data_IF_318856836175
#
_entry.id   IF_318856836175
#
_cell.length_a   1.000
_cell.length_b   1.000
_cell.length_c   1.000
_cell.angle_alpha   90.00
_cell.angle_beta   90.00
_cell.angle_gamma   90.00
#
_symmetry.space_group_name_H-M   'P 1'
#
loop_
_entity.id
_entity.type
_entity.pdbx_description
1 polymer ?
#
# COMPACT_ATOMS: atom_id res chain seq x y z
N UNK A 1 67.46 -46.31 21.87
CA UNK A 1 66.60 -46.58 22.45
C UNK A 1 65.79 -44.98 23.13
N UNK A 2 64.59 -44.31 22.81
CA UNK A 2 64.33 -43.34 22.64
C UNK A 2 63.27 -43.43 24.24
N UNK A 3 63.74 -42.67 24.93
CA UNK A 3 62.52 -41.65 25.59
C UNK A 3 62.78 -40.43 26.71
N UNK A 4 62.97 -39.55 26.11
CA UNK A 4 61.52 -38.69 26.05
C UNK A 4 61.19 -37.77 27.77
N UNK A 5 61.71 -36.82 27.36
CA UNK A 5 61.75 -35.32 28.36
C UNK A 5 60.34 -34.17 28.41
N UNK A 6 59.88 -33.97 29.44
CA UNK A 6 58.51 -33.46 29.20
C UNK A 6 58.90 -31.94 28.93
N UNK A 7 57.93 -31.74 27.80
CA UNK A 7 57.81 -30.47 28.00
C UNK A 7 56.74 -29.32 28.42
N UNK A 8 57.18 -28.68 29.32
CA UNK A 8 56.06 -27.48 29.59
C UNK A 8 55.79 -26.87 29.10
N UNK A 9 54.13 -27.04 28.92
CA UNK A 9 53.11 -26.27 27.78
C UNK A 9 53.25 -24.73 28.71
N UNK A 10 53.68 -23.59 27.81
CA UNK A 10 53.22 -22.61 27.86
C UNK A 10 51.66 -22.11 27.42
N UNK A 11 50.82 -22.06 28.71
CA UNK A 11 49.46 -21.85 28.62
C UNK A 11 49.11 -19.99 28.32
N UNK A 12 49.18 -19.75 26.97
CA UNK A 12 48.68 -18.46 26.67
C UNK A 12 47.46 -18.14 27.16
N UNK A 13 47.37 -16.71 27.73
CA UNK A 13 46.58 -16.34 28.41
C UNK A 13 45.78 -15.29 27.73
N UNK A 14 44.27 -15.29 27.33
CA UNK A 14 43.51 -14.84 26.40
C UNK A 14 43.66 -13.29 26.78
N UNK A 15 43.23 -12.74 25.64
CA UNK A 15 43.42 -11.07 25.38
C UNK A 15 42.13 -10.61 26.62
N UNK A 16 42.14 -9.27 27.04
CA UNK A 16 41.58 -8.57 27.86
C UNK A 16 40.16 -8.57 27.11
N UNK A 17 38.93 -8.71 27.20
CA UNK A 17 37.83 -8.04 26.85
C UNK A 17 37.66 -6.79 26.16
N UNK A 18 37.13 -6.43 25.02
CA UNK A 18 36.67 -4.37 25.22
C UNK A 18 35.60 -4.39 26.45
N UNK A 19 35.45 -3.17 27.07
CA UNK A 19 34.73 -2.42 27.47
C UNK A 19 33.48 -2.41 26.92
N UNK A 20 32.77 -3.23 27.59
CA UNK A 20 31.20 -2.78 27.26
C UNK A 20 30.35 -1.56 27.11
N UNK A 21 30.52 -0.78 25.93
CA UNK A 21 29.51 0.91 26.37
C UNK A 21 28.53 0.32 26.91
N UNK A 22 28.38 0.64 27.88
CA UNK A 22 27.43 0.21 28.75
C UNK A 22 26.07 2.08 28.01
N UNK A 23 24.94 1.43 27.60
CA UNK A 23 24.40 3.13 27.32
C UNK A 23 23.99 3.68 28.43
N UNK A 24 24.40 4.47 29.02
CA UNK A 24 24.47 5.86 29.86
C UNK A 24 23.06 5.95 29.60
N UNK A 25 21.82 5.82 29.82
CA UNK A 25 20.31 6.30 29.92
C UNK A 25 20.58 8.21 30.32
N UNK A 26 21.80 8.56 30.94
CA UNK A 26 21.95 9.83 31.57
C UNK A 26 22.86 10.74 30.24
N UNK A 27 23.59 10.08 29.36
CA UNK A 27 24.27 10.42 28.30
C UNK A 27 23.14 11.32 27.17
N UNK A 28 22.07 10.14 27.06
CA UNK A 28 21.01 10.15 26.20
C UNK A 28 19.92 11.24 26.38
N UNK A 29 19.93 11.25 27.98
CA UNK A 29 18.96 12.16 28.42
C UNK A 29 19.90 13.42 28.12
N UNK A 30 20.80 13.73 28.15
CA UNK A 30 21.70 14.95 28.21
C UNK A 30 21.15 15.42 26.53
N UNK A 31 20.86 14.55 25.79
CA UNK A 31 21.04 14.53 24.13
C UNK A 31 19.78 15.35 23.91
N UNK A 32 18.66 15.31 25.24
CA UNK A 32 17.17 15.67 25.29
C UNK A 32 17.11 17.12 25.91
N UNK A 33 18.13 17.58 25.93
CA UNK A 33 18.47 19.16 26.91
C UNK A 33 18.85 20.03 25.81
N UNK A 34 18.25 21.47 25.46
CA UNK A 34 18.07 22.63 24.84
C UNK A 34 19.53 23.01 24.91
N UNK A 35 20.51 22.77 23.80
CA UNK A 35 21.40 23.58 23.51
C UNK A 35 21.58 25.29 23.55
N UNK A 36 22.46 25.73 24.65
CA UNK A 36 22.21 27.31 24.35
C UNK A 36 22.09 27.82 23.45
N UNK A 37 21.46 28.53 22.68
CA UNK A 37 20.91 29.17 21.43
C UNK A 37 22.39 29.71 20.91
N UNK A 38 23.14 29.32 19.93
CA UNK A 38 24.05 30.06 19.30
C UNK A 38 23.56 31.60 18.57
N UNK A 39 24.50 32.77 18.65
CA UNK A 39 24.14 33.95 18.72
C UNK A 39 23.23 33.85 16.94
N UNK A 40 22.03 34.67 16.86
CA UNK A 40 21.29 34.24 15.49
C UNK A 40 22.26 34.93 14.66
N UNK A 41 22.34 34.34 13.68
CA UNK A 41 23.12 35.03 12.03
C UNK A 41 22.28 36.26 12.08
N UNK A 42 23.03 37.11 11.18
CA UNK A 42 22.43 38.87 10.35
C UNK A 42 21.78 38.18 9.03
N UNK A 43 19.77 38.02 9.70
CA UNK A 43 19.40 37.56 8.28
C UNK A 43 19.29 38.47 7.29
N UNK A 44 19.40 37.99 6.13
CA UNK A 44 19.75 38.32 4.44
C UNK A 44 18.36 38.89 4.58
N UNK A 45 18.58 40.14 3.41
CA UNK A 45 17.44 40.42 2.85
C UNK A 45 16.25 39.28 2.21
N UNK A 46 16.69 38.42 1.51
CA UNK A 46 15.71 37.97 1.08
C UNK A 46 15.15 36.80 1.90
N UNK A 47 15.83 36.23 3.10
CA UNK A 47 15.36 35.44 4.26
C UNK A 47 14.04 35.77 4.85
N UNK A 48 13.89 36.95 4.75
CA UNK A 48 12.58 37.88 5.91
C UNK A 48 11.16 37.80 5.01
N UNK A 49 11.90 37.74 3.07
CA UNK A 49 10.48 37.85 2.16
C UNK A 49 10.00 36.12 2.12
N UNK A 50 11.13 34.84 2.63
CA UNK A 50 10.67 33.48 2.04
C UNK A 50 9.76 33.88 3.02
N UNK A 51 10.42 33.50 5.26
CA UNK A 51 9.82 33.91 5.93
C UNK A 51 7.95 33.96 6.10
N UNK A 52 7.94 35.20 5.09
CA UNK A 52 6.29 35.77 5.27
C UNK A 52 6.10 35.02 4.22
N UNK A 53 6.50 34.28 3.39
CA UNK A 53 5.70 33.53 2.28
C UNK A 53 5.32 32.08 2.72
N UNK A 54 5.92 31.77 3.73
CA UNK A 54 6.29 30.90 4.46
C UNK A 54 4.65 30.16 5.27
N UNK A 55 4.97 31.54 6.00
CA UNK A 55 3.76 31.50 7.35
C UNK A 55 2.53 32.30 6.62
N UNK A 56 2.47 32.91 5.65
CA UNK A 56 1.44 32.53 4.40
C UNK A 56 0.30 31.78 3.69
N UNK A 57 1.41 30.48 3.80
CA UNK A 57 1.41 28.95 3.26
C UNK A 57 0.45 28.22 3.89
N UNK A 58 1.58 28.61 5.49
CA UNK A 58 1.08 27.59 6.45
C UNK A 58 -0.85 28.06 7.22
N UNK A 59 -0.99 29.34 6.77
CA UNK A 59 -2.21 29.85 7.21
C UNK A 59 -3.16 29.37 6.28
N UNK A 60 -2.86 29.91 5.06
CA UNK A 60 -3.56 28.98 4.02
C UNK A 60 -4.10 27.43 4.12
N UNK A 61 -2.67 26.48 4.80
CA UNK A 61 -3.00 25.33 4.45
C UNK A 61 -3.89 25.19 6.08
N UNK A 62 -3.95 25.91 7.02
CA UNK A 62 -4.92 26.08 8.00
C UNK A 62 -6.13 26.01 8.07
N UNK A 63 -6.71 27.03 7.05
CA UNK A 63 -7.76 26.90 6.95
C UNK A 63 -8.49 26.25 5.69
N UNK A 64 -7.29 25.61 4.61
CA UNK A 64 -7.66 24.92 3.57
C UNK A 64 -8.36 23.58 4.49
N UNK A 65 -7.48 23.22 5.36
CA UNK A 65 -8.49 21.74 5.67
C UNK A 65 -8.78 21.48 7.24
N UNK A 66 -9.17 22.96 7.73
CA UNK A 66 -9.56 23.05 8.96
C UNK A 66 -8.61 22.68 9.71
N UNK A 67 -7.60 22.56 10.31
CA UNK A 67 -6.69 22.30 11.28
C UNK A 67 -5.38 23.89 11.31
N UNK A 68 -5.55 23.77 12.66
CA UNK A 68 -4.69 24.71 13.70
C UNK A 68 -3.85 23.79 13.81
N UNK A 69 -2.32 23.84 13.91
CA UNK A 69 -0.70 23.87 14.55
C UNK A 69 -0.91 24.67 15.63
N UNK A 70 -0.29 23.85 16.66
CA UNK A 70 0.37 24.31 18.11
C UNK A 70 1.53 25.42 17.65
N UNK A 71 2.33 24.50 17.00
CA UNK A 71 3.77 24.52 16.53
C UNK A 71 3.34 24.95 15.08
N UNK A 72 3.54 26.16 14.56
CA UNK A 72 3.47 25.66 12.85
C UNK A 72 4.83 25.52 12.55
N UNK A 73 5.76 25.69 13.07
CA UNK A 73 6.78 24.95 12.59
C UNK A 73 6.65 23.46 12.89
N UNK A 74 6.26 22.73 12.87
CA UNK A 74 6.14 21.44 12.65
C UNK A 74 5.20 21.15 11.38
N UNK A 75 4.55 21.99 11.00
CA UNK A 75 3.66 21.48 9.78
C UNK A 75 4.44 22.82 8.74
N UNK A 76 5.36 23.41 9.00
CA UNK A 76 6.35 23.89 7.77
C UNK A 76 7.03 22.33 7.76
N UNK A 77 7.68 22.06 8.53
CA UNK A 77 8.82 20.63 8.47
C UNK A 77 7.94 19.77 7.95
N UNK A 78 6.93 19.56 7.76
CA UNK A 78 5.67 18.54 6.93
C UNK A 78 5.81 18.86 5.67
N UNK A 79 5.81 20.23 5.10
CA UNK A 79 5.17 20.43 3.64
C UNK A 79 6.69 20.84 3.39
N UNK A 80 7.84 20.65 3.72
CA UNK A 80 9.37 21.05 3.73
C UNK A 80 9.74 19.75 2.28
N UNK A 81 9.61 19.85 1.01
CA UNK A 81 10.70 18.69 0.25
C UNK A 81 12.11 19.00 0.18
N UNK A 82 12.94 18.17 0.43
CA UNK A 82 14.31 18.02 0.39
C UNK A 82 14.80 19.02 -0.80
N UNK A 83 13.90 19.22 -2.11
CA UNK A 83 14.55 20.04 -3.07
C UNK A 83 14.74 21.42 -2.24
N UNK A 84 13.87 22.00 -1.56
CA UNK A 84 13.74 23.02 -0.77
C UNK A 84 14.90 23.83 0.21
N UNK A 85 15.57 22.79 0.62
CA UNK A 85 16.46 23.06 1.62
C UNK A 85 17.76 23.59 1.34
N UNK A 86 18.14 22.85 -0.47
CA UNK A 86 19.47 23.83 -1.34
C UNK A 86 19.00 25.86 -1.41
N UNK A 87 17.51 25.57 -1.33
CA UNK A 87 16.48 27.51 -0.99
C UNK A 87 17.36 28.01 0.01
N UNK A 88 17.41 27.53 1.13
CA UNK A 88 17.18 27.56 2.65
C UNK A 88 18.60 27.90 3.05
N UNK A 89 19.21 27.10 2.70
CA UNK A 89 20.87 26.56 3.03
C UNK A 89 20.43 25.98 4.44
N UNK A 90 19.37 24.91 4.59
CA UNK A 90 18.98 24.02 5.45
C UNK A 90 19.88 22.45 5.19
N UNK A 91 20.14 22.09 6.50
CA UNK A 91 20.74 20.62 6.62
C UNK A 91 19.49 19.59 6.19
N UNK A 92 19.92 18.32 5.82
CA UNK A 92 19.31 17.67 5.81
C UNK A 92 18.24 16.63 6.18
N UNK A 93 17.92 16.56 7.62
CA UNK A 93 17.41 16.91 8.36
C UNK A 93 16.12 17.82 8.56
N UNK A 94 16.09 19.01 7.93
CA UNK A 94 14.77 20.04 7.90
C UNK A 94 13.66 19.43 7.00
N UNK A 95 14.38 18.43 5.96
CA UNK A 95 13.10 17.44 5.04
C UNK A 95 12.25 16.80 5.96
N UNK A 96 11.22 16.78 5.26
CA UNK A 96 9.82 16.14 5.74
C UNK A 96 9.93 14.56 6.14
N UNK A 97 11.29 14.13 5.77
CA UNK A 97 11.47 12.52 5.40
C UNK A 97 11.49 12.15 7.01
N UNK A 98 11.72 12.41 8.00
CA UNK A 98 11.70 12.16 9.25
C UNK A 98 9.87 12.17 9.87
N UNK A 99 9.58 13.19 9.25
CA UNK A 99 7.90 12.84 9.66
C UNK A 99 7.05 12.42 9.05
N UNK A 100 7.58 11.74 7.74
CA UNK A 100 6.81 10.72 6.63
C UNK A 100 6.91 9.53 7.62
N UNK A 101 8.31 8.99 7.63
CA UNK A 101 8.57 7.78 8.47
C UNK A 101 7.95 7.41 9.94
N UNK A 102 7.47 9.00 10.63
CA UNK A 102 6.40 8.70 11.77
C UNK A 102 5.13 8.69 11.17
N UNK A 103 4.77 9.30 10.28
CA UNK A 103 3.55 9.24 9.88
C UNK A 103 2.81 8.02 9.26
N UNK A 104 4.05 7.15 8.32
CA UNK A 104 3.34 5.76 7.92
C UNK A 104 2.97 4.79 8.90
N UNK A 105 4.00 5.04 10.19
CA UNK A 105 4.05 3.94 11.40
C UNK A 105 2.33 4.37 12.55
N UNK A 106 2.02 6.06 12.31
CA UNK A 106 0.62 6.57 13.03
C UNK A 106 -0.45 5.57 11.91
N UNK A 107 -0.29 6.14 10.57
CA UNK A 107 -1.07 5.44 9.50
C UNK A 107 -1.13 4.60 9.80
N UNK A 108 -0.71 3.55 9.66
CA UNK A 108 -0.41 1.66 9.76
C UNK A 108 -1.11 1.15 10.91
N UNK A 109 -0.97 1.79 11.96
CA UNK A 109 -1.92 1.64 13.34
C UNK A 109 -3.44 1.95 13.45
N UNK A 110 -3.66 3.38 12.80
CA UNK A 110 -4.86 3.78 13.11
C UNK A 110 -5.81 2.71 11.42
N UNK A 111 -4.95 2.77 10.50
CA UNK A 111 -6.00 1.77 9.77
C UNK A 111 -6.17 0.41 9.96
N UNK A 112 -5.16 -0.42 10.84
CA UNK A 112 -5.20 -1.84 11.83
C UNK A 112 -6.63 -1.31 12.17
N UNK A 113 -6.76 -0.69 13.49
CA UNK A 113 -7.34 -0.44 14.09
C UNK A 113 -8.99 -0.45 13.80
N UNK A 114 -8.90 0.55 12.46
CA UNK A 114 -9.98 0.81 11.89
C UNK A 114 -11.08 -0.80 11.34
N UNK A 115 -10.00 -1.64 10.08
CA UNK A 115 -9.74 -2.64 9.61
C UNK A 115 -10.37 -3.60 10.96
N UNK A 116 -9.95 -3.82 11.96
CA UNK A 116 -10.10 -4.79 13.19
C UNK A 116 -11.43 -4.62 13.76
N UNK A 117 -11.66 -3.42 13.92
CA UNK A 117 -13.02 -3.01 14.40
C UNK A 117 -14.38 -2.57 13.77
N UNK A 118 -14.16 -2.85 12.55
CA UNK A 118 -14.90 -2.54 11.54
C UNK A 118 -15.38 -3.82 10.65
N UNK A 119 -14.27 -4.92 10.41
CA UNK A 119 -14.19 -5.88 9.34
C UNK A 119 -14.10 -7.15 10.61
N UNK A 120 -15.23 -7.41 11.90
CA UNK A 120 -14.75 -8.32 12.91
C UNK A 120 -14.90 -10.02 12.10
N UNK A 121 -15.18 -10.31 11.02
CA UNK A 121 -15.56 -11.64 10.43
C UNK A 121 -14.44 -11.96 9.41
N UNK A 122 -13.76 -10.81 9.04
CA UNK A 122 -12.47 -11.28 8.26
C UNK A 122 -11.21 -11.87 9.07
N UNK A 123 -10.47 -12.71 8.41
CA UNK A 123 -9.29 -13.42 9.05
C UNK A 123 -7.78 -12.26 8.76
N UNK A 124 -7.38 -12.53 9.30
CA UNK A 124 -5.50 -11.83 9.41
C UNK A 124 -5.06 -11.06 7.88
N UNK A 125 -5.43 -12.20 7.35
CA UNK A 125 -4.57 -12.28 5.60
C UNK A 125 -5.26 -11.45 4.99
N UNK A 126 -6.95 -11.25 4.94
CA UNK A 126 -7.52 -10.29 4.36
C UNK A 126 -7.15 -9.01 5.17
N UNK A 127 -7.63 -8.41 6.14
CA UNK A 127 -6.89 -7.82 7.45
C UNK A 127 -6.00 -6.65 6.56
N UNK A 128 -4.76 -7.77 6.23
CA UNK A 128 -3.47 -7.30 5.44
C UNK A 128 -3.46 -6.43 4.40
N UNK A 129 -4.02 -7.55 3.58
CA UNK A 129 -4.60 -7.14 1.94
C UNK A 129 -5.00 -5.84 2.02
N UNK A 130 -6.45 -5.75 2.65
CA UNK A 130 -6.94 -3.96 2.84
C UNK A 130 -6.18 -3.40 3.56
N UNK A 131 -5.15 -3.41 4.37
CA UNK A 131 -4.53 -2.61 4.76
C UNK A 131 -3.40 -1.89 3.49
N UNK A 132 -2.62 -3.18 3.02
CA UNK A 132 -1.65 -2.43 1.95
C UNK A 132 -2.06 -1.81 1.42
N UNK A 133 -3.57 -2.11 0.72
CA UNK A 133 -4.00 -1.55 -0.24
C UNK A 133 -4.68 0.06 0.20
N UNK A 134 -5.13 0.62 1.25
CA UNK A 134 -5.44 1.94 1.82
C UNK A 134 -4.34 2.40 2.30
N UNK A 135 -3.25 1.85 2.92
CA UNK A 135 -1.98 2.58 2.88
C UNK A 135 -1.21 2.53 1.96
N UNK A 136 -1.21 2.63 0.46
CA UNK A 136 -0.60 2.34 -0.47
C UNK A 136 -0.26 3.57 -1.20
N UNK A 137 1.12 4.05 -1.37
CA UNK A 137 1.60 4.58 -2.49
C UNK A 137 0.56 5.34 -3.14
N UNK A 138 -0.05 4.70 -4.22
CA UNK A 138 -1.13 4.88 -4.97
C UNK A 138 -2.48 5.39 -4.33
N UNK A 139 -2.66 4.89 -3.76
CA UNK A 139 -4.22 5.47 -2.76
C UNK A 139 -3.54 6.76 -2.35
N UNK A 140 -2.86 7.01 -1.41
CA UNK A 140 -2.29 8.10 -0.64
C UNK A 140 -1.69 9.38 -1.35
N UNK A 141 -1.16 9.24 -2.26
CA UNK A 141 -0.80 10.20 -3.77
C UNK A 141 -2.01 10.61 -4.20
N UNK A 142 -2.98 9.82 -5.01
CA UNK A 142 -4.19 10.00 -5.11
C UNK A 142 -4.96 11.12 -4.24
N UNK A 143 -5.48 10.23 -3.02
CA UNK A 143 -5.83 11.75 -2.23
C UNK A 143 -5.20 12.46 -2.18
N UNK A 144 -4.05 12.80 -2.20
CA UNK A 144 -3.51 13.89 -1.48
C UNK A 144 -3.38 14.83 -3.06
N UNK A 145 -3.79 14.61 -3.84
CA UNK A 145 -3.81 15.47 -5.07
C UNK A 145 -5.34 15.41 -5.11
N UNK A 146 -6.17 15.11 -5.20
CA UNK A 146 -7.53 15.34 -5.00
C UNK A 146 -7.91 16.39 -3.81
N UNK A 147 -7.40 16.18 -3.01
CA UNK A 147 -7.34 17.18 -1.60
C UNK A 147 -6.46 18.49 -2.03
N UNK A 148 -5.65 18.30 -2.81
CA UNK A 148 -5.30 19.62 -3.48
C UNK A 148 -3.45 19.64 -2.78
N UNK A 149 -3.32 18.90 -1.67
CA UNK A 149 -1.94 18.64 -0.59
C UNK A 149 -0.45 19.30 -1.78
N UNK A 150 -0.71 18.96 -2.91
CA UNK A 150 0.52 19.33 -3.50
C UNK A 150 1.35 21.31 -3.11
N UNK A 151 -0.58 21.73 -3.75
CA UNK A 151 -0.03 23.62 -3.62
C UNK A 151 0.40 24.31 -2.37
N UNK A 152 0.53 23.43 -1.21
CA UNK A 152 1.22 23.74 0.24
C UNK A 152 2.63 22.99 0.59
N UNK A 153 3.14 22.34 -0.23
CA UNK A 153 4.53 21.40 0.16
C UNK A 153 5.57 22.88 -1.16
N UNK A 154 6.40 22.99 0.06
CA UNK A 154 7.19 23.68 0.24
C UNK A 154 8.42 22.77 -0.92
N UNK A 155 9.14 23.96 -1.90
CA UNK A 155 9.75 22.64 -3.07
C UNK A 155 10.38 24.26 -4.28
N UNK A 156 11.70 23.39 -4.16
CA UNK A 156 12.97 24.69 -4.97
C UNK A 156 11.58 25.41 -6.47
N UNK A 157 12.06 26.14 -6.99
CA UNK A 157 11.90 26.56 -8.46
C UNK A 157 11.86 25.70 -9.32
N UNK A 158 12.94 24.68 -9.87
CA UNK A 158 13.40 23.52 -10.65
C UNK A 158 12.73 22.37 -10.50
N UNK A 159 12.14 22.32 -8.71
CA UNK A 159 11.09 21.29 -9.21
C UNK A 159 9.74 21.48 -9.23
N UNK A 160 9.56 22.77 -8.95
CA UNK A 160 7.61 23.08 -9.08
C UNK A 160 7.86 22.97 -10.90
N UNK A 161 8.96 23.57 -11.44
CA UNK A 161 8.74 23.43 -12.80
C UNK A 161 8.55 22.30 -13.88
N UNK A 162 9.33 21.28 -13.04
CA UNK A 162 9.51 19.82 -13.50
C UNK A 162 7.92 19.16 -13.24
N UNK A 163 7.12 19.60 -12.58
CA UNK A 163 5.88 19.31 -11.96
C UNK A 163 5.62 18.50 -10.89
N UNK A 164 6.91 18.95 -9.71
CA UNK A 164 6.61 18.31 -8.76
C UNK A 164 5.40 18.26 -8.00
N UNK A 165 4.72 19.35 -7.96
CA UNK A 165 3.20 19.53 -7.45
C UNK A 165 2.44 18.58 -7.75
N UNK A 166 2.03 17.72 -8.74
CA UNK A 166 1.80 16.93 -8.94
C UNK A 166 2.14 15.47 -8.97
N UNK A 167 3.46 15.61 -8.61
CA UNK A 167 3.93 14.24 -8.57
C UNK A 167 3.83 13.44 -7.19
N UNK A 168 2.83 12.02 -7.71
CA UNK A 168 2.37 11.11 -7.04
C UNK A 168 3.65 10.81 -5.42
N UNK A 169 5.10 10.47 -6.00
CA UNK A 169 5.95 10.28 -4.55
C UNK A 169 5.84 11.59 -3.87
N UNK A 170 5.74 12.82 -4.11
CA UNK A 170 6.19 13.59 -3.37
C UNK A 170 4.42 14.04 -2.56
N UNK A 171 3.49 13.57 -3.33
CA UNK A 171 2.34 14.06 -2.73
C UNK A 171 1.71 12.61 -1.43
N UNK A 172 2.39 11.38 -2.06
CA UNK A 172 2.58 10.48 -0.74
C UNK A 172 3.15 11.09 0.37
N UNK A 173 4.11 11.27 0.06
CA UNK A 173 5.77 11.42 1.24
C UNK A 173 4.98 12.89 1.99
N UNK A 174 4.67 14.30 1.42
CA UNK A 174 3.94 14.69 1.99
C UNK A 174 2.84 14.82 2.87
N UNK A 175 1.71 13.77 2.50
CA UNK A 175 0.23 13.50 3.38
C UNK A 175 0.88 12.52 4.42
N UNK A 176 1.87 11.47 4.54
CA UNK A 176 2.57 10.90 5.88
C UNK A 176 3.45 12.43 6.73
N UNK A 177 3.65 12.70 6.59
CA UNK A 177 4.38 14.37 6.83
C UNK A 177 3.85 14.92 7.73
N UNK A 178 2.72 15.18 6.87
CA UNK A 178 1.40 16.21 7.46
C UNK A 178 1.07 15.10 8.96
N UNK A 179 0.19 13.86 8.47
CA UNK A 179 0.07 13.19 9.62
C UNK A 179 0.89 13.15 10.33
N UNK A 180 2.29 12.92 10.93
CA UNK A 180 3.32 12.79 11.47
C UNK A 180 3.27 13.88 12.66
N UNK A 181 3.12 15.17 11.60
CA UNK A 181 2.99 16.87 12.31
C UNK A 181 1.67 16.82 13.38
N UNK A 182 0.57 16.34 12.87
CA UNK A 182 -0.37 16.52 13.78
C UNK A 182 -0.27 15.47 14.71
N UNK A 183 0.06 14.23 14.65
CA UNK A 183 0.21 13.28 15.77
C UNK A 183 1.26 14.12 16.84
N UNK A 184 2.18 14.54 16.32
CA UNK A 184 3.22 15.26 17.32
C UNK A 184 2.80 16.66 17.97
N UNK A 185 1.84 17.45 17.25
CA UNK A 185 1.42 18.50 17.72
C UNK A 185 0.15 18.38 18.38
N UNK A 186 -1.21 17.30 17.96
CA UNK A 186 -2.15 16.93 18.66
C UNK A 186 -2.43 15.89 19.33
N UNK A 187 -1.86 15.01 19.45
CA UNK A 187 -1.36 13.51 19.93
C UNK A 187 -2.69 12.38 18.30
N UNK A 188 -2.60 11.01 18.81
CA UNK A 188 -3.61 10.34 17.99
C UNK A 188 -4.72 10.85 17.73
N UNK A 189 -5.51 10.95 18.68
CA UNK A 189 -7.00 11.36 18.71
C UNK A 189 -7.25 12.25 17.08
N UNK A 190 -5.97 13.56 17.42
CA UNK A 190 -6.30 14.17 16.10
C UNK A 190 -5.77 13.04 14.77
N UNK A 191 -4.69 12.70 15.10
CA UNK A 191 -4.45 12.20 13.91
C UNK A 191 -5.20 11.11 13.36
N UNK A 192 -5.83 10.32 14.29
CA UNK A 192 -7.32 9.34 13.60
C UNK A 192 -8.31 10.22 13.29
N UNK A 193 -8.98 11.45 13.89
CA UNK A 193 -9.63 12.19 12.85
C UNK A 193 -9.23 12.33 11.61
N UNK A 194 -7.82 12.92 11.26
CA UNK A 194 -7.54 13.32 10.23
C UNK A 194 -7.76 12.53 9.13
N UNK A 195 -7.12 11.06 9.16
CA UNK A 195 -7.22 9.96 8.49
C UNK A 195 -8.23 9.44 8.19
N UNK A 196 -9.56 9.30 9.18
CA UNK A 196 -11.02 9.06 8.83
C UNK A 196 -11.49 9.95 7.76
N UNK A 197 -11.64 11.51 7.90
CA UNK A 197 -11.53 12.60 7.03
C UNK A 197 -11.91 12.41 5.37
N UNK A 198 -10.18 11.94 5.98
CA UNK A 198 -9.31 12.42 4.18
C UNK A 198 -8.45 11.46 3.36
N UNK A 199 -8.78 9.77 4.35
CA UNK A 199 -8.45 8.63 4.00
C UNK A 199 -9.34 7.70 3.94
N UNK A 200 -9.96 7.48 4.92
CA UNK A 200 -11.49 5.93 5.57
C UNK A 200 -12.63 6.64 4.92
N UNK A 201 -13.02 7.89 5.34
CA UNK A 201 -14.61 8.08 4.48
C UNK A 201 -14.86 7.50 3.60
N UNK A 202 -13.98 7.96 2.40
CA UNK A 202 -14.08 7.20 0.40
C UNK A 202 -13.83 6.00 1.21
N UNK A 203 -12.87 5.57 1.75
CA UNK A 203 -12.39 3.77 1.74
C UNK A 203 -13.51 3.02 2.03
N UNK A 204 -14.78 3.50 2.40
CA UNK A 204 -15.69 2.84 2.69
C UNK A 204 -16.35 2.45 0.70
N UNK A 205 -16.20 3.71 0.14
CA UNK A 205 -16.45 3.39 -1.43
C UNK A 205 -15.18 1.83 -1.78
N UNK A 206 -14.08 2.11 -1.51
CA UNK A 206 -13.21 1.64 -2.77
C UNK A 206 -12.70 0.11 -1.50
N UNK A 207 -13.77 -0.09 -0.79
CA UNK A 207 -13.48 -1.44 -0.20
C UNK A 207 -14.38 -2.11 -0.54
N UNK A 208 -15.78 -1.43 -0.58
CA UNK A 208 -16.92 -2.09 -1.34
C UNK A 208 -16.89 -1.91 -2.52
N UNK A 209 -15.95 -1.01 -3.45
CA UNK A 209 -15.45 -1.67 -4.53
C UNK A 209 -14.94 -3.17 -4.28
N UNK A 210 -15.30 -3.93 -4.51
CA UNK A 210 -15.09 -5.54 -5.55
C UNK A 210 -13.82 -5.79 -5.70
N UNK A 211 -13.95 -4.69 -7.05
CA UNK A 211 -13.19 -4.77 -8.07
C UNK A 211 -11.96 -5.27 -7.81
N UNK A 212 -11.43 -4.97 -6.70
CA UNK A 212 -10.23 -4.56 -5.94
C UNK A 212 -9.83 -6.34 -5.03
N UNK A 213 -10.92 -6.96 -5.09
CA UNK A 213 -10.71 -8.40 -4.73
C UNK A 213 -9.85 -9.09 -5.24
N UNK A 214 -9.07 -9.65 -5.42
CA UNK A 214 -7.70 -10.13 -6.20
C UNK A 214 -8.74 -11.60 -6.41
N UNK A 215 -9.40 -11.92 -7.10
CA UNK A 215 -10.18 -13.04 -6.58
C UNK A 215 -9.82 -14.50 -7.46
N UNK A 216 -8.26 -14.00 -8.08
CA UNK A 216 -7.01 -15.09 -8.27
C UNK A 216 -6.35 -16.01 -7.28
N UNK A 217 -5.71 -14.60 -6.32
CA UNK A 217 -5.59 -15.07 -5.07
C UNK A 217 -6.47 -15.98 -4.44
N UNK A 218 -7.53 -15.55 -4.31
CA UNK A 218 -8.41 -16.28 -3.28
C UNK A 218 -9.03 -17.40 -3.64
N UNK A 219 -9.22 -17.71 -5.35
CA UNK A 219 -9.32 -19.29 -5.61
C UNK A 219 -8.14 -19.73 -5.77
N UNK A 220 -6.82 -19.08 -5.99
CA UNK A 220 -5.84 -20.15 -5.63
C UNK A 220 -5.74 -20.97 -4.23
N UNK A 221 -5.94 -19.80 -3.21
CA UNK A 221 -5.95 -20.50 -1.83
C UNK A 221 -6.98 -21.54 -1.35
N UNK A 222 -8.06 -21.11 -2.10
CA UNK A 222 -9.11 -22.08 -2.14
C UNK A 222 -9.07 -23.96 -2.84
N UNK A 223 -8.07 -23.48 -4.20
CA UNK A 223 -8.03 -24.28 -4.71
C UNK A 223 -6.76 -25.44 -4.22
N UNK A 224 -5.79 -24.52 -3.85
CA UNK A 224 -4.76 -25.22 -2.91
C UNK A 224 -4.96 -25.91 -1.60
N UNK A 225 -5.92 -25.53 -1.05
CA UNK A 225 -6.11 -25.90 0.32
C UNK A 225 -7.16 -27.09 0.15
N UNK A 226 -8.10 -26.79 -0.95
CA UNK A 226 -9.23 -27.68 -1.12
C UNK A 226 -9.23 -29.32 -2.13
N UNK A 227 -8.14 -28.78 -3.36
CA UNK A 227 -8.06 -29.78 -4.10
C UNK A 227 -6.22 -29.74 -4.12
N UNK A 228 -5.47 -29.31 -3.08
CA UNK A 228 -4.13 -29.77 -3.33
C UNK A 228 -3.48 -29.14 -5.19
N UNK A 229 -3.99 -28.50 -5.44
CA UNK A 229 -3.34 -28.07 -7.04
C UNK A 229 -3.82 -26.36 -6.94
N UNK A 230 -3.35 -25.81 -8.00
CA UNK A 230 -4.00 -24.93 -8.67
C UNK A 230 -4.99 -24.26 -9.47
N UNK A 231 -5.21 -23.35 -9.96
CA UNK A 231 -6.55 -23.49 -11.00
C UNK A 231 -5.43 -23.11 -12.41
N UNK A 232 -6.49 -23.43 -13.60
CA UNK A 232 -5.37 -23.36 -14.68
C UNK A 232 -6.83 -22.09 -15.54
N UNK A 233 -6.51 -21.09 -16.04
CA UNK A 233 -6.91 -19.79 -16.66
C UNK A 233 -7.41 -20.91 -18.64
N UNK A 234 -7.87 -20.60 -19.35
CA UNK A 234 -8.44 -20.58 -20.49
C UNK A 234 -9.16 -19.93 -21.58
N UNK A 235 -8.78 -19.03 -22.17
CA UNK A 235 -9.58 -18.51 -22.94
C UNK A 235 -10.12 -18.63 -24.10
N UNK A 236 -11.87 -18.65 -23.81
CA UNK A 236 -12.41 -19.45 -24.79
C UNK A 236 -12.62 -18.74 -26.32
N UNK A 237 -12.21 -17.32 -25.80
CA UNK A 237 -12.69 -16.42 -27.34
C UNK A 237 -12.67 -15.25 -27.03
N UNK A 238 -12.17 -14.58 -27.77
CA UNK A 238 -11.66 -13.20 -28.03
C UNK A 238 -13.05 -12.42 -29.06
N UNK A 239 -13.72 -11.60 -28.90
CA UNK A 239 -14.90 -10.99 -29.82
C UNK A 239 -14.43 -9.70 -30.08
N UNK A 240 -15.06 -8.56 -30.90
CA UNK A 240 -15.10 -7.26 -31.02
C UNK A 240 -14.26 -6.69 -31.80
N UNK A 241 -13.99 -5.44 -32.01
CA UNK A 241 -13.44 -4.48 -32.93
C UNK A 241 -12.18 -4.61 -31.65
N UNK A 242 -10.16 -4.10 -32.68
CA UNK A 242 -9.84 -4.06 -31.47
C UNK A 242 -9.85 -2.75 -30.20
N UNK A 243 -10.88 -1.77 -30.71
CA UNK A 243 -10.55 -0.66 -29.62
C UNK A 243 -11.45 -1.08 -29.09
N UNK A 244 -12.74 -2.18 -28.53
CA UNK A 244 -13.45 -2.79 -28.48
C UNK A 244 -13.42 -4.37 -27.68
N UNK A 245 -12.72 -4.80 -28.00
CA UNK A 245 -12.27 -6.47 -27.55
C UNK A 245 -12.96 -7.23 -25.98
N UNK A 246 -13.87 -8.29 -26.42
CA UNK A 246 -14.36 -8.60 -25.21
C UNK A 246 -13.76 -10.27 -24.98
N UNK A 247 -12.96 -10.37 -24.24
CA UNK A 247 -12.30 -11.72 -23.66
C UNK A 247 -13.16 -12.49 -22.60
N UNK A 248 -13.58 -13.80 -23.39
CA UNK A 248 -13.68 -14.61 -22.20
C UNK A 248 -13.12 -15.93 -22.21
N UNK A 249 -12.81 -16.17 -20.87
CA UNK A 249 -12.20 -16.96 -19.78
C UNK A 249 -13.12 -18.08 -19.29
N UNK A 250 -12.41 -19.23 -19.07
CA UNK A 250 -12.79 -20.64 -18.40
C UNK A 250 -11.70 -20.28 -17.06
N UNK A 251 -12.05 -20.71 -15.69
CA UNK A 251 -11.10 -21.06 -14.89
C UNK A 251 -11.33 -22.68 -14.87
N UNK A 252 -10.16 -23.33 -14.36
CA UNK A 252 -10.16 -25.21 -14.23
C UNK A 252 -9.53 -25.63 -13.21
N UNK A 253 -10.16 -26.39 -12.37
CA UNK A 253 -9.24 -27.53 -11.42
C UNK A 253 -9.22 -28.68 -12.00
N UNK A 254 -7.92 -28.94 -12.39
CA UNK A 254 -7.84 -30.46 -13.20
C UNK A 254 -8.71 -30.35 -14.67
N UNK A 255 -9.81 -31.11 -14.95
CA UNK A 255 -11.06 -31.24 -16.07
C UNK A 255 -12.20 -30.60 -15.76
N UNK A 256 -12.45 -29.86 -14.99
CA UNK A 256 -13.33 -29.27 -14.13
C UNK A 256 -13.37 -27.92 -14.62
N UNK A 257 -14.18 -27.21 -14.91
CA UNK A 257 -14.44 -26.08 -15.00
C UNK A 257 -15.06 -25.41 -13.86
N UNK A 258 -14.91 -24.46 -12.96
CA UNK A 258 -14.91 -24.12 -11.81
C UNK A 258 -15.58 -22.39 -11.78
N UNK A 259 -15.37 -21.34 -12.99
CA UNK A 259 -15.79 -20.68 -13.29
C UNK A 259 -15.58 -19.93 -14.63
N UNK A 260 -16.20 -19.03 -15.28
CA UNK A 260 -16.65 -18.54 -16.26
C UNK A 260 -16.44 -16.81 -16.64
N UNK A 261 -15.47 -16.24 -17.00
CA UNK A 261 -15.59 -14.86 -16.93
C UNK A 261 -15.28 -13.96 -17.84
N UNK A 262 -15.98 -12.68 -18.43
CA UNK A 262 -15.70 -12.18 -19.15
C UNK A 262 -15.00 -10.59 -19.30
N UNK A 263 -14.41 -9.79 -19.85
CA UNK A 263 -13.41 -8.68 -19.89
C UNK A 263 -13.04 -7.80 -21.34
N UNK A 264 -12.99 -7.21 -20.82
CA UNK A 264 -12.36 -5.95 -21.74
C UNK A 264 -10.81 -6.25 -22.68
N UNK A 265 -10.41 -6.90 -21.13
CA UNK A 265 -9.04 -7.36 -21.66
C UNK A 265 -8.72 -8.80 -20.77
N UNK A 266 -7.88 -9.55 -21.06
CA UNK A 266 -7.16 -10.97 -20.54
C UNK A 266 -7.75 -10.68 -18.84
N UNK A 267 -7.34 -9.63 -18.72
CA UNK A 267 -6.87 -9.46 -17.12
C UNK A 267 -8.37 -9.87 -16.46
N UNK A 268 -9.29 -8.63 -16.57
CA UNK A 268 -10.22 -8.51 -16.14
C UNK A 268 -11.50 -9.63 -16.53
N UNK A 269 -11.24 -10.47 -17.56
CA UNK A 269 -12.11 -11.86 -17.63
C UNK A 269 -11.65 -12.88 -17.03
N UNK A 270 -10.31 -13.41 -16.72
CA UNK A 270 -9.75 -13.93 -15.39
C UNK A 270 -10.10 -13.71 -14.09
N UNK A 271 -10.32 -12.05 -14.01
CA UNK A 271 -10.41 -11.83 -12.24
C UNK A 271 -12.12 -12.47 -12.13
N UNK A 272 -12.96 -12.08 -13.37
CA UNK A 272 -14.24 -12.32 -13.74
C UNK A 272 -14.57 -13.94 -13.38
N UNK A 273 -13.80 -14.46 -14.17
CA UNK A 273 -14.05 -16.15 -14.11
C UNK A 273 -13.57 -16.86 -12.66
N UNK A 274 -12.39 -16.20 -11.99
CA UNK A 274 -12.16 -16.85 -10.64
C UNK A 274 -13.24 -16.28 -9.81
N UNK A 275 -13.72 -15.28 -9.81
CA UNK A 275 -15.13 -14.88 -8.36
C UNK A 275 -15.95 -15.53 -9.03
N UNK A 276 -16.79 -15.72 -10.52
CA UNK A 276 -17.78 -16.85 -10.43
C UNK A 276 -17.78 -18.07 -9.92
N UNK A 277 -15.89 -18.28 -10.04
CA UNK A 277 -16.19 -19.62 -9.63
C UNK A 277 -16.16 -19.82 -8.08
N UNK A 278 -15.46 -18.49 -7.17
CA UNK A 278 -15.63 -18.45 -5.76
C UNK A 278 -16.85 -18.64 -5.74
N UNK A 279 -17.73 -17.20 -6.01
CA UNK A 279 -19.41 -17.71 -5.89
C UNK A 279 -19.92 -18.93 -5.22
N UNK A 280 -19.28 -19.53 -6.86
CA UNK A 280 -20.19 -21.46 -7.45
C UNK A 280 -19.72 -21.68 -5.91
N UNK A 281 -18.51 -22.21 -5.57
CA UNK A 281 -18.10 -22.78 -4.66
C UNK A 281 -18.69 -22.51 -3.29
N UNK A 282 -18.66 -21.24 -2.63
CA UNK A 282 -19.27 -20.72 -1.68
C UNK A 282 -20.32 -20.88 -1.63
N UNK A 283 -21.66 -20.58 -2.52
CA UNK A 283 -22.88 -20.72 -2.61
C UNK A 283 -23.65 -22.12 -2.40
N UNK A 284 -22.52 -23.30 -3.13
CA UNK A 284 -22.65 -25.00 -2.88
C UNK A 284 -22.17 -25.64 -1.54
N UNK A 285 -21.88 -25.00 -0.57
CA UNK A 285 -21.97 -25.10 1.31
C UNK A 285 -22.49 -25.82 1.97
N UNK A 286 -23.83 -25.47 1.00
CA UNK A 286 -25.59 -25.70 2.05
C UNK A 286 -25.77 -27.15 1.98
N UNK A 287 -25.57 -28.25 0.49
CA UNK A 287 -26.17 -28.91 0.20
C UNK A 287 -25.34 -30.09 -0.62
N UNK A 288 -24.78 -30.67 -0.07
CA UNK A 288 -23.75 -31.80 -0.71
C UNK A 288 -23.10 -32.73 0.88
N UNK A 289 -23.83 -33.42 1.62
CA UNK A 289 -23.87 -34.34 2.63
C UNK A 289 -24.38 -35.63 1.65
N UNK A 290 -25.21 -36.05 0.23
CA UNK A 290 -25.58 -36.95 -0.32
C UNK A 290 -24.99 -37.91 -1.53
N UNK A 291 -24.47 -39.02 -0.50
CA UNK A 291 -24.14 -39.95 -1.48
C UNK A 291 -24.74 -40.73 -2.51
N UNK A 292 -24.26 -40.65 -4.00
CA UNK A 292 -24.88 -41.42 -5.12
C UNK A 292 -25.21 -42.46 -4.76
N UNK A 293 -26.36 -43.08 -4.76
CA UNK A 293 -26.95 -44.24 -4.63
C UNK A 293 -26.42 -45.02 -5.92
N UNK A 294 -26.12 -46.50 -5.16
CA UNK A 294 -25.88 -47.47 -6.36
C UNK A 294 -27.37 -47.96 -7.11
N UNK A 295 -26.19 -47.99 -8.48
CA UNK A 295 -27.42 -48.64 -9.14
C UNK A 295 -26.82 -50.26 -9.86
N UNK A 296 -26.82 -50.96 -9.97
CA UNK A 296 -26.86 -52.01 -9.50
C UNK A 296 -27.30 -53.12 -11.37
N UNK A 297 -26.50 -53.79 -11.84
CA UNK A 297 -26.60 -54.85 -13.04
C UNK A 297 -26.89 -54.41 -14.17
N UNK A 298 -26.49 -54.58 -15.42
CA UNK A 298 -26.20 -56.29 -15.51
C UNK A 298 -24.93 -56.58 -16.79
N UNK A 299 -24.86 -58.12 -17.07
CA UNK A 299 -22.80 -57.78 -17.19
C UNK A 299 -23.35 -58.66 -19.11
N UNK A 300 -21.92 -58.18 -19.69
CA UNK A 300 -21.57 -58.91 -21.01
C UNK A 300 -19.82 -59.22 -21.28
N UNK A 301 -19.52 -60.74 -20.61
CA UNK A 301 -18.18 -61.52 -21.34
C UNK A 301 -17.35 -60.79 -22.40
N UNK A 302 -16.43 -60.89 -21.89
CA UNK A 302 -15.07 -60.79 -23.05
C UNK A 302 -13.59 -60.86 -23.38
N UNK A 303 -12.93 -61.80 -22.56
CA UNK A 303 -11.43 -61.96 -22.98
C UNK A 303 -10.58 -60.63 -23.40
N UNK A 304 -9.18 -60.39 -23.23
CA UNK A 304 -8.21 -61.33 -23.48
C UNK A 304 -6.75 -60.20 -23.39
N UNK A 305 -5.51 -60.81 -23.07
CA UNK A 305 -4.48 -60.99 -22.53
C UNK A 305 -3.70 -59.54 -22.85
N UNK A 306 -2.62 -58.87 -22.06
CA UNK A 306 -1.38 -58.55 -22.70
C UNK A 306 -1.03 -57.13 -22.36
N UNK A 307 -0.06 -56.65 -21.93
CA UNK A 307 1.37 -55.52 -21.93
C UNK A 307 1.49 -54.62 -22.26
N UNK A 308 2.46 -54.29 -21.05
CA UNK A 308 3.92 -53.20 -21.07
C UNK A 308 3.79 -51.74 -20.88
N UNK A 309 4.65 -51.02 -19.59
CA UNK A 309 4.96 -50.41 -19.48
C UNK A 309 6.55 -49.72 -20.39
N UNK A 310 6.65 -49.17 -20.78
CA UNK A 310 7.16 -47.96 -19.97
C UNK A 310 6.95 -46.18 -20.40
N UNK A 311 7.35 -45.23 -20.11
CA UNK A 311 8.41 -44.77 -19.61
C UNK A 311 7.76 -43.00 -19.40
N UNK A 312 8.72 -42.67 -18.40
CA UNK A 312 8.47 -41.29 -17.52
C UNK A 312 9.20 -40.30 -18.20
N UNK A 313 8.84 -38.88 -18.82
CA UNK A 313 9.69 -38.01 -19.44
C UNK A 313 9.60 -36.74 -18.23
N UNK A 314 10.48 -36.16 -17.82
CA UNK A 314 10.62 -34.41 -16.73
C UNK A 314 10.12 -33.61 -17.99
N UNK A 315 9.00 -32.88 -17.96
CA UNK A 315 9.25 -31.58 -18.47
C UNK A 315 10.31 -30.69 -17.05
N UNK A 316 10.95 -29.63 -17.48
CA UNK A 316 11.27 -28.65 -16.35
C UNK A 316 10.73 -27.68 -16.64
N UNK A 317 10.18 -27.03 -15.54
CA UNK A 317 9.15 -25.75 -15.12
C UNK A 317 10.11 -24.67 -14.83
N UNK A 318 10.21 -23.94 -15.62
CA UNK A 318 11.43 -22.84 -15.24
C UNK A 318 10.28 -21.95 -14.46
N UNK A 319 10.88 -21.58 -12.90
CA UNK A 319 10.02 -21.00 -11.82
C UNK A 319 10.34 -19.13 -12.33
N UNK A 320 9.63 -18.28 -12.41
CA UNK A 320 9.86 -16.94 -11.79
C UNK A 320 10.01 -16.24 -10.81
N UNK A 321 11.36 -15.86 -10.37
CA UNK A 321 12.08 -16.16 -9.16
C UNK A 321 10.54 -14.74 -8.39
N UNK A 322 10.08 -15.22 -7.05
CA UNK A 322 9.52 -13.82 -6.26
C UNK A 322 9.88 -12.35 -5.99
N UNK A 323 10.88 -12.04 -6.16
CA UNK A 323 10.75 -10.46 -6.63
C UNK A 323 10.14 -9.63 -7.70
N UNK A 324 10.20 -10.33 -9.14
CA UNK A 324 9.57 -10.12 -10.18
C UNK A 324 8.31 -9.73 -9.92
N UNK A 325 7.55 -10.68 -9.13
CA UNK A 325 6.46 -11.10 -8.65
C UNK A 325 4.86 -9.67 -7.69
N UNK A 326 6.58 -9.38 -7.08
CA UNK A 326 6.23 -7.54 -6.31
C UNK A 326 6.26 -6.45 -6.89
N UNK A 327 7.29 -6.25 -7.99
CA UNK A 327 7.56 -5.61 -9.29
C UNK A 327 6.40 -5.21 -9.86
N UNK A 328 5.82 -5.99 -10.35
CA UNK A 328 4.25 -6.31 -11.17
C UNK A 328 3.13 -6.14 -10.41
N UNK A 329 3.14 -6.57 -8.70
CA UNK A 329 1.56 -5.86 -8.23
C UNK A 329 2.07 -4.30 -7.57
N UNK A 330 2.75 -3.32 -8.03
CA UNK A 330 2.64 -2.22 -7.77
C UNK A 330 2.18 -1.73 -9.08
N UNK A 331 2.61 -2.00 -10.48
CA UNK A 331 2.22 -1.46 -11.68
C UNK A 331 0.69 -1.89 -11.67
N UNK A 332 0.44 -2.60 -11.28
CA UNK A 332 -1.27 -3.63 -11.08
C UNK A 332 -2.28 -2.95 -10.38
N UNK A 333 -1.95 -1.76 -9.53
CA UNK A 333 -2.50 -0.98 -8.85
C UNK A 333 -2.58 0.65 -9.51
N UNK A 334 -1.68 0.63 -10.33
CA UNK A 334 -1.49 2.19 -10.80
C UNK A 334 -2.85 2.24 -12.44
N UNK A 335 -3.02 1.47 -12.81
CA UNK A 335 -4.36 0.80 -13.98
C UNK A 335 -5.60 0.83 -13.17
N UNK A 336 -5.58 0.45 -11.94
CA UNK A 336 -7.17 0.07 -11.80
C UNK A 336 -7.83 1.31 -11.48
N UNK A 337 -7.68 2.38 -11.09
CA UNK A 337 -7.91 3.78 -10.78
C UNK A 337 -8.36 4.59 -12.01
N UNK A 338 -8.73 4.56 -12.62
CA UNK A 338 -9.17 5.46 -13.77
C UNK A 338 -8.65 7.09 -13.23
N UNK A 339 -8.46 7.62 -14.56
CA UNK A 339 -7.71 8.41 -14.55
C UNK A 339 -8.37 9.97 -13.33
N UNK A 340 -8.26 10.98 -12.58
CA UNK A 340 -8.57 11.89 -12.05
C UNK A 340 -9.55 12.87 -12.81
N UNK A 341 -10.57 13.31 -12.30
CA UNK A 341 -11.84 14.08 -12.84
C UNK A 341 -10.33 15.65 -13.41
N UNK A 342 -11.00 16.33 -14.42
CA UNK A 342 -10.08 17.84 -15.23
C UNK A 342 -10.50 18.62 -13.79
N UNK A 343 -9.80 19.89 -13.94
CA UNK A 343 -10.09 20.97 -12.81
C UNK A 343 -11.32 21.73 -13.34
N UNK A 344 -11.81 21.23 -14.44
CA UNK A 344 -12.78 22.00 -15.23
C UNK A 344 -14.15 21.65 -14.56
N UNK A 345 -14.33 20.45 -13.82
CA UNK A 345 -15.57 20.34 -13.89
C UNK A 345 -16.20 20.78 -12.20
N UNK A 346 -15.93 21.17 -11.32
CA UNK A 346 -15.45 21.70 -10.08
C UNK A 346 -16.17 23.28 -10.03
N UNK A 347 -16.81 23.85 -11.02
CA UNK A 347 -17.20 25.74 -10.96
C UNK A 347 -18.69 25.70 -11.02
N UNK A 348 -19.51 24.80 -11.05
CA UNK A 348 -20.77 24.57 -11.57
C UNK A 348 -22.14 24.55 -10.88
N UNK A 349 -21.75 24.94 -9.57
CA UNK A 349 -22.69 24.40 -8.56
C UNK A 349 -22.79 25.25 -7.23
N UNK A 350 -22.78 27.00 -7.20
CA UNK A 350 -22.76 27.41 -6.48
C UNK A 350 -24.01 28.03 -6.56
N UNK A 351 -25.10 27.90 -5.12
CA UNK A 351 -26.64 28.40 -5.66
C UNK A 351 -26.83 30.31 -5.19
N UNK A 352 -27.13 30.41 -5.67
CA UNK A 352 -26.83 32.26 -5.81
C UNK A 352 -28.44 33.00 -4.90
N UNK A 353 -27.53 33.02 -3.77
CA UNK A 353 -28.33 33.75 -2.69
C UNK A 353 -29.44 34.98 -3.32
N UNK A 354 -30.08 34.90 -3.72
CA UNK A 354 -30.89 36.33 -4.24
C UNK A 354 -31.80 36.53 -3.16
N UNK A 355 -31.18 37.97 -2.31
CA UNK A 355 -31.42 39.12 -1.77
C UNK A 355 -32.82 39.93 -1.96
N UNK A 356 -33.87 39.70 -1.07
CA UNK A 356 -35.13 40.10 -0.88
C UNK A 356 -35.12 41.62 0.00
N UNK A 357 -34.56 42.58 -0.69
CA UNK A 357 -35.60 43.36 0.57
C UNK A 357 -36.61 44.59 -0.69
N UNK A 358 -36.75 45.00 0.12
CA UNK A 358 -38.12 46.44 -0.10
C UNK A 358 -39.94 45.30 -0.76
N UNK A 359 -40.77 46.14 0.02
CA UNK A 359 -42.30 45.63 0.04
C UNK A 359 -42.66 45.70 1.61
#
# INVERSE_FOLDING_TARGET
MRRGGRGRGRTRRPPPSPPSRGFSLWEWLKGLLPRPAARAPRQRPGQTLLAAEEARAIDAFSKHFGIRFNDPGLLKLALTHRSYLHVTGQGPRESNERLEFLGDSVLGLVTSEFLYRRHPNEHEGQLTKTKSLLVSKAILSRRALAMGLGKFVFMSHSEIESGGRQRLSILADAFESVLGAVYLDQGFEAARTFIDRHLLDDARIIAADKRHTNYKSHLQEYVQSTFRTHPVYRIRSSMGPDHSKVFMVEVMVGRRVLGEGRGPNKKEAEQAAARDALDRVQGHGATDDAEPAETEREPSRGRDRHRDRPGRERLTVETTPAREALDLEEEEILDAVGPAPSPAELDDDAPTRRSRRRG
#
